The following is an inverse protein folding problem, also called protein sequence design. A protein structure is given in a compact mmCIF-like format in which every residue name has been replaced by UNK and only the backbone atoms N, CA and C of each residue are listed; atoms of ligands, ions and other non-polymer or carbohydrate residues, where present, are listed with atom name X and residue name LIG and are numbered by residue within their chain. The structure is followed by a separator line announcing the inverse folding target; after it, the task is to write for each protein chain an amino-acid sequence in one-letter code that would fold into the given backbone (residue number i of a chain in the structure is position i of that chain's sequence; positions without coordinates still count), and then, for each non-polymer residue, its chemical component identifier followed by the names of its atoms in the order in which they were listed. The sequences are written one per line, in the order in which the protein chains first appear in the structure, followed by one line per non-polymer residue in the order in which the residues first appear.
data_IF_960648019369
#
_entry.id   IF_960648019369
#
_cell.length_a   1.000
_cell.length_b   1.000
_cell.length_c   1.000
_cell.angle_alpha   90.00
_cell.angle_beta   90.00
_cell.angle_gamma   90.00
#
_symmetry.space_group_name_H-M   'P 1'
#
loop_
_entity.id
_entity.type
_entity.pdbx_description
1 polymer ?
#
# COMPACT_ATOMS: atom_id res chain seq x y z
N UNK A 1 -7.51 45.26 6.99
CA UNK A 1 -7.21 43.65 6.95
C UNK A 1 -7.26 43.25 8.76
N UNK A 2 -8.53 42.49 8.44
CA UNK A 2 -8.98 41.87 10.30
C UNK A 2 -7.98 40.93 10.39
N UNK A 3 -7.03 40.85 11.33
CA UNK A 3 -6.20 39.61 12.02
C UNK A 3 -7.21 38.25 12.14
N UNK A 4 -6.54 37.52 11.21
CA UNK A 4 -7.70 36.42 12.04
C UNK A 4 -7.34 35.24 13.47
N UNK A 5 -7.85 35.29 14.44
CA UNK A 5 -7.76 35.16 15.62
C UNK A 5 -6.51 33.56 15.03
N UNK A 6 -5.51 33.13 15.77
CA UNK A 6 -4.91 32.60 15.78
C UNK A 6 -5.73 31.18 15.99
N UNK A 7 -6.13 30.22 15.10
CA UNK A 7 -5.88 28.75 15.29
C UNK A 7 -5.89 28.30 16.94
N UNK A 8 -6.30 27.92 17.57
CA UNK A 8 -5.96 27.20 18.95
C UNK A 8 -5.15 25.74 18.43
N UNK A 9 -4.18 26.02 18.72
CA UNK A 9 -3.34 24.29 19.04
C UNK A 9 -4.36 23.16 19.25
N UNK A 10 -5.24 23.28 20.13
CA UNK A 10 -6.43 22.20 20.15
C UNK A 10 -6.94 21.70 18.79
N UNK A 11 -7.00 22.68 17.92
CA UNK A 11 -8.07 22.35 16.82
C UNK A 11 -7.03 21.88 15.57
N UNK A 12 -5.57 21.51 15.93
CA UNK A 12 -5.35 20.58 15.18
C UNK A 12 -4.73 19.57 15.64
N UNK A 13 -4.58 19.13 16.65
CA UNK A 13 -4.77 17.85 16.95
C UNK A 13 -6.01 16.63 17.06
N UNK A 14 -5.62 15.89 15.80
CA UNK A 14 -6.42 14.48 15.48
C UNK A 14 -6.88 14.13 16.62
N UNK A 15 -8.55 13.85 17.14
CA UNK A 15 -8.72 12.87 17.86
C UNK A 15 -8.71 11.90 17.62
N UNK A 16 -8.05 10.93 18.51
CA UNK A 16 -7.67 9.48 18.17
C UNK A 16 -9.09 9.10 19.75
N UNK A 17 -10.12 8.55 18.70
CA UNK A 17 -11.75 7.55 19.33
C UNK A 17 -11.00 6.69 20.61
N UNK A 18 -11.51 6.68 21.55
CA UNK A 18 -10.83 5.43 22.00
C UNK A 18 -12.23 4.46 22.52
N UNK A 19 -13.06 4.55 21.68
CA UNK A 19 -14.56 3.78 21.97
C UNK A 19 -15.11 3.89 20.53
N UNK A 20 -15.69 3.42 20.33
CA UNK A 20 -16.83 3.02 19.03
C UNK A 20 -17.86 4.37 19.00
N UNK A 21 -18.01 5.36 18.10
CA UNK A 21 -18.60 6.30 17.92
C UNK A 21 -20.38 6.24 17.45
N UNK A 22 -21.21 4.87 18.66
CA UNK A 22 -22.43 4.87 18.19
C UNK A 22 -23.27 5.68 17.48
N UNK A 23 -24.07 5.52 16.30
CA UNK A 23 -24.51 6.62 15.67
C UNK A 23 -24.02 7.26 14.72
N UNK A 24 -22.99 7.02 14.73
CA UNK A 24 -21.92 8.25 13.90
C UNK A 24 -21.84 7.83 12.47
N UNK A 25 -21.18 8.23 11.46
CA UNK A 25 -20.75 7.33 10.17
C UNK A 25 -18.97 7.58 10.31
N UNK A 26 -18.58 6.23 10.14
CA UNK A 26 -17.05 5.82 10.22
C UNK A 26 -16.85 5.19 8.89
N UNK A 27 -15.93 5.90 8.36
CA UNK A 27 -15.20 5.54 7.40
C UNK A 27 -13.74 4.43 7.40
N UNK A 28 -14.41 3.42 6.72
CA UNK A 28 -13.46 2.18 6.96
C UNK A 28 -12.88 2.12 5.53
N UNK A 29 -10.85 1.70 5.66
CA UNK A 29 -10.05 1.33 4.75
C UNK A 29 -9.92 -0.38 4.32
N UNK A 30 -11.46 -0.75 3.26
CA UNK A 30 -11.74 -1.93 3.45
C UNK A 30 -10.92 -2.70 2.36
N UNK A 31 -10.74 -3.98 2.91
CA UNK A 31 -9.65 -4.99 2.14
C UNK A 31 -10.16 -5.84 1.88
N UNK A 32 -11.47 -6.42 2.61
CA UNK A 32 -12.04 -7.63 2.34
C UNK A 32 -11.93 -8.25 2.97
N UNK A 33 -10.49 -8.51 3.56
CA UNK A 33 -9.75 -9.34 4.52
C UNK A 33 -10.57 -9.49 5.95
N UNK A 34 -10.27 -10.72 6.46
CA UNK A 34 -10.85 -10.96 7.58
C UNK A 34 -11.10 -9.91 9.15
N UNK A 35 -10.04 -9.24 9.06
CA UNK A 35 -9.77 -8.02 10.26
C UNK A 35 -10.79 -7.05 10.08
N UNK A 36 -10.73 -6.21 8.88
CA UNK A 36 -11.93 -5.57 7.84
C UNK A 36 -12.98 -5.90 8.13
N UNK A 37 -13.43 -7.41 7.59
CA UNK A 37 -14.43 -7.74 7.76
C UNK A 37 -15.49 -7.98 9.00
N UNK A 38 -14.85 -8.58 10.05
CA UNK A 38 -15.59 -8.07 11.71
C UNK A 38 -15.43 -7.20 11.86
N UNK A 39 -14.39 -6.30 11.57
CA UNK A 39 -14.70 -4.75 12.09
C UNK A 39 -15.98 -4.50 11.57
N UNK A 40 -16.25 -4.43 10.40
CA UNK A 40 -17.94 -3.91 10.07
C UNK A 40 -18.43 -4.60 10.42
N UNK A 41 -18.95 -5.72 10.45
CA UNK A 41 -19.79 -6.19 10.82
C UNK A 41 -19.55 -5.90 12.78
N UNK A 42 -18.88 -5.59 13.49
CA UNK A 42 -18.88 -5.90 14.88
C UNK A 42 -19.81 -4.21 14.90
N UNK A 43 -18.99 -3.19 13.97
CA UNK A 43 -19.17 -1.83 14.14
C UNK A 43 -20.72 -1.54 13.78
N UNK A 44 -21.61 -2.01 12.65
CA UNK A 44 -22.67 -2.19 12.63
C UNK A 44 -23.99 -2.32 13.85
N UNK A 45 -23.41 -3.89 14.32
CA UNK A 45 -24.00 -4.67 15.69
C UNK A 45 -23.57 -3.64 16.85
N UNK A 46 -23.04 -2.89 16.76
CA UNK A 46 -22.59 -1.90 18.27
C UNK A 46 -23.30 -0.49 17.78
N UNK A 47 -24.08 -0.09 16.48
CA UNK A 47 -24.69 1.21 16.20
C UNK A 47 -23.85 1.86 15.67
N UNK A 48 -22.68 2.00 15.18
CA UNK A 48 -22.33 2.67 14.20
C UNK A 48 -22.38 2.55 12.89
N UNK A 49 -22.42 3.18 12.04
CA UNK A 49 -22.44 3.45 11.08
C UNK A 49 -21.43 3.50 9.49
N UNK A 50 -20.87 2.16 9.32
CA UNK A 50 -19.75 1.62 8.57
C UNK A 50 -20.12 2.23 7.22
N UNK A 51 -18.83 2.98 6.44
CA UNK A 51 -18.78 3.37 5.23
C UNK A 51 -17.48 2.82 4.95
N UNK A 52 -17.49 1.86 3.90
CA UNK A 52 -16.27 1.30 3.40
C UNK A 52 -15.78 2.00 2.22
N UNK A 53 -14.62 1.79 2.38
CA UNK A 53 -13.66 2.62 0.75
C UNK A 53 -13.01 1.62 0.35
N UNK A 54 -12.39 1.26 -0.48
CA UNK A 54 -11.47 0.33 -1.08
C UNK A 54 -10.46 1.16 -2.28
N UNK A 55 -9.56 0.74 -2.22
CA UNK A 55 -8.55 1.58 -3.27
C UNK A 55 -8.06 0.77 -4.07
N UNK A 56 -8.62 0.82 -5.15
CA UNK A 56 -7.86 0.41 -6.71
C UNK A 56 -6.50 0.78 -6.74
N UNK A 57 -5.28 0.20 -6.33
CA UNK A 57 -4.05 0.00 -6.48
C UNK A 57 -3.57 -0.44 -7.92
N UNK A 58 -4.03 -1.44 -8.64
CA UNK A 58 -3.83 -2.37 -8.95
C UNK A 58 -3.10 -3.40 -8.69
N UNK A 59 -3.60 -3.47 -7.34
CA UNK A 59 -3.06 -4.97 -6.73
C UNK A 59 -3.37 -6.07 -7.52
N UNK A 60 -2.14 -7.56 -7.74
CA UNK A 60 -1.97 -8.05 -8.25
C UNK A 60 -2.57 -9.72 -7.23
N UNK A 61 -2.49 -9.10 -5.80
CA UNK A 61 -3.07 -10.07 -5.26
C UNK A 61 -4.66 -10.42 -4.99
N UNK A 62 -5.62 -9.56 -5.39
CA UNK A 62 -6.90 -9.53 -5.20
C UNK A 62 -7.29 -10.22 -6.58
N UNK A 63 -8.11 -10.71 -6.80
CA UNK A 63 -8.36 -11.19 -8.02
C UNK A 63 -10.03 -10.87 -8.09
N UNK A 64 -11.04 -10.42 -7.13
CA UNK A 64 -12.16 -10.03 -7.51
C UNK A 64 -12.20 -8.53 -7.24
N UNK A 65 -11.41 -7.80 -7.20
CA UNK A 65 -11.37 -6.16 -6.65
C UNK A 65 -12.54 -5.35 -6.92
N UNK A 66 -13.62 -5.53 -7.92
CA UNK A 66 -14.99 -5.10 -8.15
C UNK A 66 -15.79 -5.32 -7.13
N UNK A 67 -15.61 -6.76 -6.75
CA UNK A 67 -16.64 -7.48 -5.94
C UNK A 67 -16.45 -6.98 -4.70
N UNK A 68 -15.55 -6.10 -4.27
CA UNK A 68 -14.72 -5.82 -3.13
C UNK A 68 -16.00 -4.55 -2.01
N UNK A 69 -16.33 -3.98 -2.40
CA UNK A 69 -17.98 -3.08 -2.41
C UNK A 69 -18.57 -3.60 -2.17
N UNK A 70 -19.84 -4.91 -2.97
CA UNK A 70 -20.49 -5.52 -2.60
C UNK A 70 -20.58 -6.55 -0.91
N UNK A 71 -19.06 -7.06 -1.04
CA UNK A 71 -18.70 -7.98 0.25
C UNK A 71 -18.76 -6.90 1.25
N UNK A 72 -18.47 -5.34 1.71
CA UNK A 72 -18.15 -4.92 2.21
C UNK A 72 -20.26 -4.52 2.33
N UNK A 73 -21.12 -4.39 1.50
CA UNK A 73 -22.55 -4.08 1.83
C UNK A 73 -23.27 -5.69 2.79
N UNK A 74 -22.32 -6.82 2.12
CA UNK A 74 -22.99 -7.89 3.17
C UNK A 74 -22.66 -8.25 4.43
N UNK A 75 -21.16 -7.73 4.79
CA UNK A 75 -21.11 -7.37 6.68
C UNK A 75 -21.77 -5.63 7.33
N UNK A 76 -22.75 -5.36 6.54
CA UNK A 76 -23.35 -4.16 7.24
C UNK A 76 -23.02 -3.22 6.84
N UNK A 77 -22.06 -2.66 5.72
CA UNK A 77 -21.50 -1.35 5.64
C UNK A 77 -23.00 -0.81 4.64
N UNK A 78 -22.85 0.79 5.43
CA UNK A 78 -24.27 1.67 4.87
C UNK A 78 -23.68 1.69 3.38
N UNK A 79 -22.47 1.85 2.99
CA UNK A 79 -21.60 2.49 1.97
C UNK A 79 -20.52 2.27 1.37
N UNK A 80 -20.15 1.60 0.43
CA UNK A 80 -19.30 1.12 -0.29
C UNK A 80 -18.76 1.38 -1.54
N UNK A 81 -17.65 1.96 -1.69
CA UNK A 81 -16.61 2.73 -2.63
C UNK A 81 -15.80 1.66 -3.15
N UNK A 82 -15.22 1.69 -4.40
CA UNK A 82 -13.95 1.18 -5.05
C UNK A 82 -13.50 2.53 -5.44
N UNK A 83 -12.41 3.14 -4.80
CA UNK A 83 -11.77 4.50 -5.18
C UNK A 83 -10.88 4.03 -6.24
N UNK A 84 -10.38 4.78 -7.22
CA UNK A 84 -9.43 4.23 -8.56
C UNK A 84 -8.52 5.56 -8.01
N UNK A 85 -7.38 4.94 -7.29
CA UNK A 85 -5.79 5.04 -6.96
C UNK A 85 -5.13 5.00 -7.82
N UNK A 86 -4.75 4.36 -9.26
CA UNK A 86 -3.81 3.95 -10.20
C UNK A 86 -3.18 5.35 -10.75
N UNK A 87 -3.83 6.15 -11.01
CA UNK A 87 -2.82 6.89 -11.92
C UNK A 87 -2.06 7.97 -10.64
N UNK A 88 -3.01 8.33 -9.54
CA UNK A 88 -1.51 8.98 -8.32
C UNK A 88 -1.12 8.39 -7.86
N UNK A 89 -1.08 6.53 -8.00
CA UNK A 89 -0.13 6.32 -7.67
C UNK A 89 1.20 5.84 -8.36
N UNK A 90 0.59 5.77 -9.59
CA UNK A 90 2.02 5.58 -10.62
C UNK A 90 2.59 6.84 -11.11
N UNK A 91 2.27 8.17 -10.82
CA UNK A 91 2.46 9.40 -10.67
C UNK A 91 3.47 9.67 -9.25
N UNK A 92 2.81 9.26 -8.29
CA UNK A 92 4.16 9.46 -7.19
C UNK A 92 5.18 8.44 -7.25
N UNK A 93 4.74 7.56 -7.71
CA UNK A 93 6.34 6.15 -8.15
C UNK A 93 6.97 6.81 -8.62
N UNK A 94 6.59 7.78 -9.89
CA UNK A 94 7.78 8.42 -11.08
C UNK A 94 8.18 9.47 -10.40
N UNK A 95 7.66 10.34 -9.32
CA UNK A 95 8.14 10.96 -8.71
C UNK A 95 9.61 10.87 -8.13
N UNK A 96 8.79 10.06 -7.18
CA UNK A 96 9.51 9.14 -6.55
C UNK A 96 11.19 8.50 -7.01
N UNK A 97 10.94 8.04 -8.22
CA UNK A 97 11.83 7.76 -9.19
C UNK A 97 12.92 8.71 -9.42
N UNK A 98 12.23 9.78 -10.08
CA UNK A 98 13.24 10.96 -10.45
C UNK A 98 14.12 11.42 -9.23
N UNK A 99 13.06 12.05 -7.96
CA UNK A 99 14.03 12.54 -6.80
C UNK A 99 14.82 11.91 -6.24
N UNK A 100 14.74 10.34 -6.80
CA UNK A 100 16.43 9.63 -6.45
C UNK A 100 15.54 8.96 -4.89
N UNK A 101 14.29 8.55 -4.60
CA UNK A 101 14.53 8.48 -3.07
C UNK A 101 14.38 6.71 -2.85
N UNK A 102 15.01 5.95 -4.17
CA UNK A 102 15.65 4.90 -4.21
C UNK A 102 16.60 4.50 -3.97
N UNK A 103 17.45 4.64 -2.89
CA UNK A 103 18.79 4.44 -2.62
C UNK A 103 19.58 3.76 -1.98
N UNK A 104 18.72 2.51 -1.10
CA UNK A 104 18.71 1.64 -0.38
C UNK A 104 19.61 0.66 -1.57
N UNK A 105 20.49 0.17 -1.40
CA UNK A 105 21.53 -0.94 -1.92
C UNK A 105 22.00 -2.63 -1.49
N UNK A 106 21.88 -3.67 -1.66
CA UNK A 106 21.73 -4.83 -1.27
C UNK A 106 22.20 -6.00 -1.83
N UNK A 107 23.44 -6.45 -1.68
CA UNK A 107 23.89 -7.49 -2.92
C UNK A 107 24.37 -6.68 -4.32
N UNK A 108 24.56 -5.63 -4.53
CA UNK A 108 24.22 -5.11 -5.70
C UNK A 108 22.78 -4.70 -6.41
N UNK A 109 22.00 -4.74 -5.42
CA UNK A 109 20.51 -4.81 -6.41
C UNK A 109 20.00 -3.86 -5.54
N UNK A 110 19.11 -2.48 -6.10
CA UNK A 110 18.61 -1.89 -5.62
C UNK A 110 17.27 -2.24 -4.58
N UNK A 111 16.97 -1.99 -3.57
CA UNK A 111 15.37 -2.15 -2.87
C UNK A 111 14.57 -1.16 -3.35
N UNK A 112 13.24 -1.21 -4.24
CA UNK A 112 12.20 -0.94 -4.20
C UNK A 112 10.90 -0.88 -3.11
N UNK A 113 11.01 -0.44 -2.14
CA UNK A 113 9.95 -0.64 -1.09
C UNK A 113 8.38 0.45 -1.66
N UNK A 114 7.93 -0.09 -2.74
CA UNK A 114 6.44 0.81 -2.87
C UNK A 114 5.49 0.68 -1.99
N UNK A 115 5.51 -0.14 -0.92
CA UNK A 115 3.89 0.28 0.15
C UNK A 115 3.87 1.56 1.05
N UNK A 116 5.01 1.87 1.24
CA UNK A 116 4.63 3.76 1.53
C UNK A 116 4.00 4.08 0.49
N UNK A 117 4.20 4.28 -0.49
CA UNK A 117 3.63 4.96 -1.61
C UNK A 117 2.35 4.95 -1.70
N UNK A 118 2.08 3.35 -1.48
CA UNK A 118 0.35 2.67 -1.75
C UNK A 118 -0.33 3.39 -0.46
N UNK A 119 0.47 3.41 0.83
CA UNK A 119 -0.41 3.69 2.03
C UNK A 119 -0.46 5.37 2.16
N UNK A 120 0.28 6.49 1.31
CA UNK A 120 0.01 7.76 1.19
C UNK A 120 -1.28 8.19 0.20
N UNK A 121 -0.87 7.06 -0.90
CA UNK A 121 -2.31 7.56 -1.75
C UNK A 121 -3.52 7.35 -1.39
N UNK A 122 -3.28 5.75 -0.45
CA UNK A 122 -4.39 5.16 -0.05
C UNK A 122 -5.59 6.53 1.00
N UNK A 123 -4.63 6.79 1.76
CA UNK A 123 -4.56 7.40 2.74
C UNK A 123 -5.52 9.09 2.78
N UNK A 124 -4.79 9.50 1.45
CA UNK A 124 -5.32 10.46 0.88
C UNK A 124 -6.80 10.52 0.28
N UNK A 125 -6.45 9.81 -0.94
CA UNK A 125 -7.87 9.93 -1.88
C UNK A 125 -9.04 8.99 -0.86
N UNK A 126 -8.85 8.12 0.17
CA UNK A 126 -10.18 7.50 0.63
C UNK A 126 -10.82 8.50 1.39
N UNK A 127 -9.41 9.55 2.36
CA UNK A 127 -10.14 10.87 2.76
C UNK A 127 -11.08 11.55 2.24
N UNK A 128 -10.28 12.24 0.90
CA UNK A 128 -10.72 12.69 -0.41
C UNK A 128 -12.58 11.97 -0.32
N UNK A 129 -12.44 11.10 -0.84
CA UNK A 129 -14.06 10.36 -1.20
C UNK A 129 -14.74 10.34 0.36
N UNK A 130 -14.28 10.13 1.36
CA UNK A 130 -14.85 10.46 2.41
C UNK A 130 -15.71 11.51 2.83
N UNK A 131 -14.76 12.85 2.33
CA UNK A 131 -15.08 13.94 2.62
C UNK A 131 -16.17 14.44 1.59
N UNK A 132 -16.37 13.79 0.55
CA UNK A 132 -17.28 13.79 -0.86
C UNK A 132 -19.14 12.84 0.04
N UNK A 133 -18.62 12.22 0.44
CA UNK A 133 -19.72 11.10 1.26
C UNK A 133 -20.08 11.64 2.90
N UNK A 134 -19.11 13.49 3.28
CA UNK A 134 -19.19 13.42 5.00
C UNK A 134 -19.27 12.41 5.85
N UNK A 135 -18.06 11.83 5.93
CA UNK A 135 -17.58 11.07 6.55
C UNK A 135 -16.48 11.40 7.25
N UNK A 136 -16.41 12.11 8.70
CA UNK A 136 -15.26 12.50 9.01
C UNK A 136 -14.35 11.77 10.20
N UNK A 137 -14.76 10.47 10.09
CA UNK A 137 -14.03 9.38 10.96
C UNK A 137 -13.44 8.51 10.09
N UNK A 138 -12.18 8.57 10.07
CA UNK A 138 -11.54 7.07 9.57
C UNK A 138 -10.79 6.19 10.82
N UNK A 139 -11.26 4.86 10.28
CA UNK A 139 -10.91 4.00 10.54
C UNK A 139 -9.93 2.63 9.58
N UNK A 140 -9.51 1.58 10.22
CA UNK A 140 -8.51 0.61 9.68
C UNK A 140 -8.51 -0.38 9.80
N UNK A 141 -8.59 -1.55 9.46
CA UNK A 141 -7.87 -3.12 9.98
C UNK A 141 -6.10 -2.72 10.83
N UNK A 142 -5.87 -1.66 10.65
CA UNK A 142 -4.52 -2.19 10.92
C UNK A 142 -3.99 -2.49 12.71
N UNK A 143 -3.26 -3.60 12.88
CA UNK A 143 -2.60 -3.90 14.38
C UNK A 143 -1.74 -2.85 14.90
N UNK A 144 -1.59 -2.78 16.05
CA UNK A 144 -0.50 -1.70 16.85
C UNK A 144 0.96 -2.28 16.67
N UNK A 145 0.86 -3.78 16.07
CA UNK A 145 2.66 -4.56 15.50
C UNK A 145 2.87 -4.13 14.51
N UNK A 146 2.33 -3.36 13.52
CA UNK A 146 2.54 -2.87 12.15
C UNK A 146 2.59 -1.21 12.29
N UNK A 147 3.45 -0.64 10.75
CA UNK A 147 3.48 0.55 10.53
C UNK A 147 2.61 1.48 10.16
N UNK A 148 1.32 0.71 9.48
CA UNK A 148 0.03 0.74 9.15
C UNK A 148 -0.82 1.90 10.25
N UNK A 149 -0.54 1.21 11.52
CA UNK A 149 -1.40 1.52 12.62
C UNK A 149 -1.13 3.47 12.65
N UNK A 150 -0.16 4.02 11.86
CA UNK A 150 0.12 5.01 11.94
C UNK A 150 0.41 5.71 10.28
N UNK A 151 0.60 5.31 9.59
CA UNK A 151 0.87 5.49 8.03
C UNK A 151 -0.90 6.11 7.31
N UNK A 152 -1.65 5.36 7.31
CA UNK A 152 -2.92 5.92 6.71
C UNK A 152 -3.38 7.37 7.43
N UNK A 153 -3.45 7.56 8.66
CA UNK A 153 -4.19 8.22 9.10
C UNK A 153 -3.23 9.99 8.92
N UNK A 154 -2.25 9.47 9.25
CA UNK A 154 -1.14 10.72 9.09
C UNK A 154 -1.20 11.45 7.71
N UNK A 155 -1.68 10.56 6.79
CA UNK A 155 -1.70 10.93 4.78
C UNK A 155 -3.07 11.59 4.83
N UNK A 156 -4.01 10.79 5.41
CA UNK A 156 -5.57 11.25 5.65
C UNK A 156 -5.37 12.85 6.17
N UNK A 157 -4.65 13.10 7.40
CA UNK A 157 -4.57 14.20 8.12
C UNK A 157 -4.23 15.47 7.42
N UNK A 158 -3.38 15.49 5.71
CA UNK A 158 -2.75 16.54 5.34
C UNK A 158 -4.18 16.16 4.07
N UNK A 159 -4.91 15.79 4.01
CA UNK A 159 -6.32 16.23 3.75
C UNK A 159 -7.12 16.98 3.84
N UNK A 160 -7.79 16.43 5.38
CA UNK A 160 -8.29 16.20 6.35
C UNK A 160 -7.92 16.53 7.46
N UNK A 161 -7.35 18.26 8.13
CA UNK A 161 -6.95 18.73 9.29
C UNK A 161 -7.83 18.04 10.35
N UNK A 162 -9.31 17.91 10.59
CA UNK A 162 -10.10 17.94 11.78
C UNK A 162 -10.52 16.50 11.68
N UNK A 163 -9.71 15.37 10.51
CA UNK A 163 -10.04 13.79 10.50
C UNK A 163 -10.02 13.22 12.15
N UNK A 164 -11.43 12.71 12.65
CA UNK A 164 -11.33 11.92 13.68
C UNK A 164 -10.85 10.34 13.37
N UNK A 165 -10.27 9.45 14.50
CA UNK A 165 -9.54 8.54 13.86
C UNK A 165 -10.40 7.13 14.97
N UNK A 166 -10.72 6.27 14.20
CA UNK A 166 -11.32 4.97 14.93
C UNK A 166 -10.20 4.56 14.68
N UNK A 167 -9.53 3.76 15.73
CA UNK A 167 -8.81 2.10 15.06
C UNK A 167 -9.68 0.64 15.85
N UNK A 168 -10.28 -0.25 15.29
CA UNK A 168 -10.86 -1.42 16.09
C UNK A 168 -9.90 -2.03 17.40
N UNK A 169 -8.45 -1.98 16.60
CA UNK A 169 -7.57 -2.56 17.46
C UNK A 169 -7.02 -1.79 18.61
N UNK A 170 -7.70 -0.55 19.04
CA UNK A 170 -6.95 0.54 20.10
C UNK A 170 -8.58 0.43 20.99
N UNK A 171 -9.49 0.01 20.83
CA UNK A 171 -10.54 -0.05 21.31
C UNK A 171 -10.74 -1.46 22.08
N UNK A 172 -11.03 -0.99 23.55
CA UNK A 172 -10.71 -2.17 24.58
C UNK A 172 -11.64 -2.92 24.25
N UNK A 173 -13.37 -2.74 24.02
CA UNK A 173 -14.66 -3.56 23.23
C UNK A 173 -13.91 -4.37 22.62
N UNK A 174 -13.70 -4.02 21.49
CA UNK A 174 -13.43 -4.92 19.94
C UNK A 174 -12.38 -5.80 20.24
N UNK A 175 -10.82 -5.36 21.38
CA UNK A 175 -10.41 -6.52 21.09
C UNK A 175 -10.48 -7.72 22.34
N UNK A 176 -11.56 -7.20 23.18
CA UNK A 176 -11.55 -8.19 24.19
C UNK A 176 -12.83 -9.27 23.61
N UNK A 177 -13.55 -8.42 22.64
CA UNK A 177 -14.93 -9.43 21.89
C UNK A 177 -14.05 -10.32 20.92
N UNK A 178 -13.26 -9.61 19.86
CA UNK A 178 -12.32 -9.70 18.64
C UNK A 178 -11.22 -9.97 18.67
N UNK A 179 -10.59 -10.21 19.72
CA UNK A 179 -8.79 -9.67 19.53
C UNK A 179 -7.87 -10.92 18.93
N UNK A 180 -8.67 -12.01 17.91
CA UNK A 180 -7.59 -12.81 17.68
C UNK A 180 -8.43 -13.25 16.29
N UNK A 181 -7.81 -14.03 15.24
CA UNK A 181 -8.36 -14.56 14.29
C UNK A 181 -9.48 -15.33 14.41
N UNK A 182 -9.51 -16.37 15.52
CA UNK A 182 -9.90 -17.20 15.65
C UNK A 182 -11.77 -16.87 15.85
N UNK A 183 -11.59 -15.52 16.95
CA UNK A 183 -12.77 -15.11 17.78
C UNK A 183 -13.58 -14.13 16.56
N UNK A 184 -12.48 -13.78 15.36
CA UNK A 184 -12.96 -13.26 14.57
C UNK A 184 -13.90 -13.76 13.57
N UNK A 185 -13.46 -15.15 13.38
CA UNK A 185 -13.91 -16.28 12.66
C UNK A 185 -14.84 -16.46 12.67
N UNK A 186 -14.89 -16.90 13.87
CA UNK A 186 -16.47 -17.38 14.86
C UNK A 186 -17.28 -16.49 14.94
N UNK A 187 -17.05 -15.07 15.23
CA UNK A 187 -18.18 -14.05 15.07
C UNK A 187 -18.86 -13.85 14.11
N UNK A 188 -17.81 -13.95 12.38
CA UNK A 188 -18.39 -13.64 11.25
C UNK A 188 -19.27 -15.27 10.83
N UNK A 189 -19.28 -16.53 11.60
CA UNK A 189 -20.02 -17.87 11.33
C UNK A 189 -21.02 -17.38 11.79
N UNK A 190 -21.24 -17.85 13.03
CA UNK A 190 -22.14 -17.44 14.39
C UNK A 190 -23.78 -15.97 13.42
N UNK A 191 -23.18 -15.60 12.75
CA UNK A 191 -23.85 -14.65 11.80
C UNK A 191 -24.19 -15.24 10.70
N UNK A 192 -23.96 -15.97 10.19
CA UNK A 192 -23.78 -16.62 9.31
C UNK A 192 -23.27 -15.75 7.65
N UNK A 193 -22.30 -14.61 7.84
CA UNK A 193 -21.78 -13.71 7.67
C UNK A 193 -20.67 -14.59 6.30
N UNK A 194 -20.34 -13.82 4.92
CA UNK A 194 -19.55 -15.12 3.84
C UNK A 194 -18.61 -15.02 4.88
N UNK A 195 -17.39 -15.81 5.23
CA UNK A 195 -16.37 -15.65 5.67
C UNK A 195 -15.20 -16.92 4.64
N UNK A 196 -14.60 -16.47 3.73
CA UNK A 196 -13.81 -17.59 3.22
C UNK A 196 -12.20 -17.82 4.14
N UNK A 197 -12.69 -18.43 4.86
CA UNK A 197 -11.43 -19.27 5.04
C UNK A 197 -9.80 -19.07 4.65
N UNK A 198 -9.25 -18.46 4.37
CA UNK A 198 -7.98 -18.38 3.24
C UNK A 198 -7.08 -19.65 3.81
N UNK A 199 -6.40 -20.72 3.08
CA UNK A 199 -5.48 -21.78 3.67
C UNK A 199 -4.33 -20.66 4.01
N UNK A 200 -4.04 -21.22 5.08
CA UNK A 200 -2.99 -21.02 5.87
C UNK A 200 -1.60 -20.25 5.39
N UNK A 201 -1.36 -19.29 4.16
CA UNK A 201 -0.27 -19.36 3.71
C UNK A 201 1.15 -19.18 4.39
N UNK A 202 2.34 -19.52 4.09
CA UNK A 202 3.46 -19.44 4.85
C UNK A 202 3.76 -17.85 5.43
N UNK A 203 3.47 -17.05 4.34
CA UNK A 203 3.88 -15.65 4.70
C UNK A 203 2.17 -14.29 4.04
N UNK A 204 2.24 -13.47 4.30
CA UNK A 204 1.12 -12.80 3.93
C UNK A 204 1.94 -11.84 2.46
N UNK A 205 1.14 -11.16 1.59
CA UNK A 205 1.09 -10.61 0.39
C UNK A 205 0.64 -9.39 0.67
N UNK A 206 1.10 -8.38 0.01
CA UNK A 206 0.23 -7.18 0.45
C UNK A 206 1.02 -6.31 -1.03
N UNK A 207 0.23 -5.82 -1.95
CA UNK A 207 0.51 -5.90 -3.50
C UNK A 207 -0.02 -4.11 -4.17
N UNK A 208 0.51 -3.83 -4.78
CA UNK A 208 0.12 -2.50 -5.74
C UNK A 208 0.43 -2.56 -7.09
N UNK A 209 0.38 -1.56 -7.70
CA UNK A 209 0.57 -1.46 -9.61
C UNK A 209 2.20 -1.57 -9.31
N UNK A 210 3.13 -0.90 -8.45
CA UNK A 210 4.69 -0.83 -8.42
C UNK A 210 5.07 -2.11 -7.62
N UNK A 211 4.64 -2.49 -7.21
CA UNK A 211 5.29 -3.96 -6.18
C UNK A 211 4.97 -4.76 -5.43
N UNK A 212 5.05 -5.81 -5.05
CA UNK A 212 4.54 -6.29 -3.79
C UNK A 212 5.20 -6.78 -2.66
N UNK A 213 4.94 -6.91 -1.48
CA UNK A 213 5.46 -7.22 -0.62
C UNK A 213 5.26 -8.90 0.35
N UNK A 214 6.66 -10.19 0.09
CA UNK A 214 5.90 -10.63 1.00
C UNK A 214 6.55 -10.80 2.57
N UNK A 215 5.78 -10.47 3.34
CA UNK A 215 6.44 -10.68 4.62
C UNK A 215 5.84 -11.30 5.75
N UNK A 216 6.37 -11.84 7.42
CA UNK A 216 5.49 -12.38 8.22
C UNK A 216 5.79 -13.73 7.99
N UNK A 217 4.96 -14.38 9.62
CA UNK A 217 4.76 -15.69 9.45
C UNK A 217 6.76 -16.74 9.32
N UNK A 218 6.62 -17.65 8.59
CA UNK A 218 7.69 -18.04 7.90
C UNK A 218 8.63 -17.42 7.87
N UNK A 219 8.68 -15.95 7.18
CA UNK A 219 9.77 -15.18 6.60
C UNK A 219 10.22 -14.25 7.61
N UNK A 220 9.68 -14.39 8.82
CA UNK A 220 10.85 -13.67 9.91
C UNK A 220 11.68 -14.36 10.36
N UNK A 221 11.92 -16.10 10.19
CA UNK A 221 12.52 -16.82 10.73
C UNK A 221 13.98 -16.76 9.49
N UNK A 222 14.87 -15.98 10.06
CA UNK A 222 16.33 -16.12 8.92
C UNK A 222 16.99 -16.97 8.33
N UNK A 223 16.27 -18.41 9.16
CA UNK A 223 16.76 -19.46 8.35
C UNK A 223 16.07 -19.96 7.17
N UNK A 224 14.98 -19.72 6.82
CA UNK A 224 13.77 -19.57 5.51
C UNK A 224 14.21 -19.20 4.57
N UNK A 225 14.51 -19.89 3.45
CA UNK A 225 15.13 -19.27 2.02
C UNK A 225 13.99 -18.52 1.58
N UNK A 226 14.37 -17.20 0.41
CA UNK A 226 13.58 -16.85 -0.25
C UNK A 226 12.71 -17.61 -1.20
N UNK A 227 13.13 -18.99 -1.45
CA UNK A 227 12.79 -19.63 -2.75
C UNK A 227 11.35 -20.40 -2.08
N UNK A 228 10.49 -19.96 -0.71
CA UNK A 228 9.22 -20.41 -0.90
C UNK A 228 8.54 -19.09 -0.90
N UNK A 229 8.98 -17.97 -1.39
CA UNK A 229 8.13 -17.04 -2.44
C UNK A 229 7.86 -17.31 -3.59
N UNK A 230 6.49 -17.40 -3.87
CA UNK A 230 5.88 -17.50 -4.90
C UNK A 230 5.79 -16.19 -6.08
N UNK A 231 6.56 -15.78 -6.88
CA UNK A 231 6.84 -14.06 -7.30
C UNK A 231 5.06 -14.24 -8.14
N UNK A 232 4.23 -12.87 -7.72
CA UNK A 232 2.91 -12.45 -8.05
C UNK A 232 3.33 -11.51 -9.50
N UNK A 233 4.63 -11.06 -9.87
CA UNK A 233 4.80 -9.78 -10.59
C UNK A 233 5.79 -10.04 -11.64
N UNK A 234 6.59 -10.99 -11.26
CA UNK A 234 7.70 -11.71 -12.21
C UNK A 234 7.92 -13.29 -12.53
N UNK A 235 8.75 -14.07 -12.64
CA UNK A 235 9.59 -15.23 -12.51
C UNK A 235 10.78 -15.21 -11.28
N UNK A 236 10.71 -16.30 -10.90
CA UNK A 236 11.14 -17.14 -9.31
C UNK A 236 13.12 -17.21 -10.52
N UNK A 237 13.50 -16.20 -10.61
CA UNK A 237 14.59 -15.99 -11.18
C UNK A 237 16.22 -16.68 -10.61
N UNK A 238 15.50 -17.01 -9.44
CA UNK A 238 16.49 -17.57 -8.19
C UNK A 238 16.30 -19.34 -8.03
N UNK A 239 15.70 -19.79 -8.84
CA UNK A 239 15.20 -21.17 -9.14
C UNK A 239 16.02 -21.65 -10.84
N UNK A 240 16.72 -22.56 -10.41
CA UNK A 240 17.14 -23.49 -11.76
C UNK A 240 16.92 -23.37 -12.87
N UNK A 241 15.08 -23.97 -12.76
CA UNK A 241 14.28 -24.19 -13.84
C UNK A 241 13.58 -23.25 -14.50
N UNK A 242 14.28 -21.99 -14.04
CA UNK A 242 13.68 -20.86 -14.56
C UNK A 242 14.80 -20.03 -15.69
N UNK A 243 14.19 -20.25 -17.02
CA UNK A 243 15.19 -19.79 -18.00
C UNK A 243 15.21 -18.20 -18.23
N UNK A 244 15.95 -17.73 -18.26
CA UNK A 244 15.35 -15.95 -18.75
C UNK A 244 16.28 -15.75 -20.05
N UNK A 245 15.72 -15.18 -21.39
CA UNK A 245 16.64 -14.88 -22.36
C UNK A 245 17.00 -13.34 -22.55
N UNK A 246 17.79 -12.98 -22.93
CA UNK A 246 18.57 -11.57 -22.80
C UNK A 246 17.54 -10.55 -24.17
N UNK A 247 17.04 -9.67 -23.61
CA UNK A 247 16.44 -8.83 -24.90
C UNK A 247 16.64 -7.41 -24.58
N UNK A 248 16.65 -6.64 -25.43
CA UNK A 248 16.97 -5.11 -25.27
C UNK A 248 15.79 -4.61 -25.36
N UNK A 249 16.03 -3.98 -24.63
CA UNK A 249 14.65 -2.93 -24.09
C UNK A 249 14.81 -1.95 -24.44
N UNK A 250 14.32 -0.39 -24.74
CA UNK A 250 14.51 0.93 -24.94
C UNK A 250 13.72 1.38 -24.13
N UNK A 251 13.26 2.52 -23.48
CA UNK A 251 12.90 3.68 -22.80
C UNK A 251 13.05 5.03 -23.44
N UNK A 252 12.27 5.34 -23.97
CA UNK A 252 11.90 6.75 -24.42
C UNK A 252 11.55 7.83 -23.25
N UNK A 253 12.22 8.95 -22.94
CA UNK A 253 12.15 10.21 -21.91
C UNK A 253 11.54 11.75 -22.52
N UNK A 254 10.52 11.90 -21.96
CA UNK A 254 10.44 13.41 -22.06
C UNK A 254 10.33 14.32 -21.00
N UNK A 255 11.18 15.28 -20.78
CA UNK A 255 11.43 15.96 -19.77
C UNK A 255 11.33 15.20 -18.18
N UNK A 256 12.03 13.75 -18.68
CA UNK A 256 12.42 13.00 -16.67
C UNK A 256 11.44 12.13 -17.25
N UNK A 257 9.98 12.49 -17.97
CA UNK A 257 9.26 11.17 -17.64
C UNK A 257 9.14 10.00 -18.76
N UNK A 258 9.03 8.98 -18.66
CA UNK A 258 9.15 7.78 -19.80
C UNK A 258 7.55 7.98 -20.85
N UNK A 259 7.73 7.76 -21.66
CA UNK A 259 6.83 8.14 -22.70
C UNK A 259 6.74 6.38 -23.52
N UNK A 260 7.70 6.37 -23.95
CA UNK A 260 7.28 5.12 -24.53
C UNK A 260 8.14 3.89 -24.33
N UNK A 261 8.20 2.78 -24.49
CA UNK A 261 8.72 1.19 -24.10
C UNK A 261 8.93 0.71 -25.29
N UNK A 262 10.16 0.28 -26.22
CA UNK A 262 10.63 -0.17 -27.58
C UNK A 262 9.67 0.55 -28.92
N UNK A 263 9.52 1.67 -28.84
CA UNK A 263 8.92 2.98 -29.61
C UNK A 263 7.42 2.67 -29.51
N UNK A 264 6.80 1.92 -28.78
CA UNK A 264 5.31 1.96 -28.34
C UNK A 264 5.04 2.95 -27.52
N UNK A 265 4.33 4.19 -27.88
CA UNK A 265 3.73 5.05 -26.99
C UNK A 265 2.77 4.88 -26.24
N UNK A 266 2.99 5.65 -25.01
CA UNK A 266 1.67 5.67 -23.99
C UNK A 266 1.54 6.77 -24.02
N UNK A 267 -0.35 6.50 -23.80
CA UNK A 267 -1.22 8.13 -23.20
C UNK A 267 -1.12 7.88 -21.68
N UNK A 268 -1.62 6.80 -21.77
CA UNK A 268 -1.80 6.29 -19.71
C UNK A 268 -0.56 6.58 -19.18
N UNK A 269 0.05 6.74 -18.10
CA UNK A 269 0.80 6.57 -17.35
C UNK A 269 1.19 4.62 -16.92
N UNK A 270 -0.49 4.69 -16.72
CA UNK A 270 -0.52 3.26 -15.97
C UNK A 270 -0.41 2.21 -16.93
N UNK A 271 -0.69 2.14 -18.20
CA UNK A 271 -0.14 1.59 -19.19
C UNK A 271 0.71 1.04 -19.29
N UNK A 272 1.99 2.42 -19.35
CA UNK A 272 3.31 2.64 -19.52
C UNK A 272 3.99 1.75 -18.10
N UNK A 273 3.13 1.94 -17.41
CA UNK A 273 4.03 1.06 -15.42
C UNK A 273 3.65 -0.54 -15.90
N UNK A 274 2.48 -0.85 -16.55
CA UNK A 274 1.95 -2.65 -16.62
C UNK A 274 2.49 -3.32 -17.89
N UNK A 275 3.48 -2.24 -18.79
CA UNK A 275 4.13 -2.74 -19.40
C UNK A 275 5.44 -2.77 -18.95
N UNK A 276 5.69 -2.18 -18.21
CA UNK A 276 7.21 -2.06 -17.91
C UNK A 276 7.34 -3.26 -16.44
N UNK A 277 6.11 -3.54 -16.05
CA UNK A 277 5.71 -4.84 -15.16
C UNK A 277 5.91 -5.82 -15.94
N UNK A 278 5.52 -6.41 -16.96
CA UNK A 278 5.32 -7.28 -17.76
C UNK A 278 6.81 -7.42 -18.35
N UNK A 279 8.01 -6.86 -18.82
CA UNK A 279 8.90 -6.77 -18.96
C UNK A 279 9.70 -6.77 -17.98
N UNK A 280 9.80 -6.61 -17.11
CA UNK A 280 10.93 -6.55 -15.72
C UNK A 280 10.30 -7.80 -15.30
N UNK A 281 8.90 -8.29 -15.33
CA UNK A 281 8.64 -9.86 -14.41
C UNK A 281 9.39 -10.87 -15.12
N UNK A 282 8.90 -10.26 -16.40
CA UNK A 282 9.66 -12.31 -17.01
C UNK A 282 11.03 -11.94 -17.22
N UNK A 283 11.73 -11.19 -16.83
CA UNK A 283 13.50 -11.04 -16.51
C UNK A 283 13.75 -11.26 -14.91
N UNK A 284 12.93 -10.93 -14.55
CA UNK A 284 12.97 -11.65 -12.71
C UNK A 284 13.52 -9.82 -11.94
N UNK A 285 12.80 -9.16 -12.74
CA UNK A 285 13.86 -7.32 -11.73
C UNK A 285 13.05 -7.34 -10.70
N UNK A 286 14.17 -6.50 -10.31
CA UNK A 286 13.45 -5.83 -9.01
C UNK A 286 13.18 -6.79 -7.74
N UNK A 287 13.50 -7.93 -7.47
CA UNK A 287 13.38 -8.46 -6.62
C UNK A 287 14.41 -8.52 -5.38
N UNK A 288 14.24 -8.63 -4.24
CA UNK A 288 14.78 -8.09 -3.38
C UNK A 288 14.65 -8.78 -1.59
N UNK A 289 15.83 -9.36 -1.02
CA UNK A 289 15.29 -9.79 0.36
C UNK A 289 15.73 -8.91 1.52
N UNK A 290 14.93 -8.46 2.06
CA UNK A 290 15.55 -7.26 2.88
C UNK A 290 15.50 -7.38 4.78
N UNK A 291 16.17 -6.71 5.25
CA UNK A 291 15.73 -6.78 6.81
C UNK A 291 15.82 -4.84 6.99
N UNK A 292 14.85 -4.70 7.11
CA UNK A 292 14.47 -3.41 7.54
C UNK A 292 13.79 -3.29 9.40
N UNK A 293 14.00 -1.61 9.24
CA UNK A 293 13.35 -1.20 10.63
C UNK A 293 11.83 -0.97 10.53
N UNK A 294 10.91 -0.90 11.40
CA UNK A 294 9.82 -0.68 11.35
C UNK A 294 9.43 0.70 11.97
N UNK A 295 8.83 1.31 11.96
CA UNK A 295 8.39 2.77 12.63
C UNK A 295 8.72 2.35 14.11
N UNK A 296 8.09 1.46 14.88
CA UNK A 296 8.12 0.86 15.98
C UNK A 296 9.85 0.53 16.69
N UNK A 297 10.78 0.60 15.53
CA UNK A 297 12.06 0.21 16.23
C UNK A 297 12.34 -1.50 15.90
N UNK A 298 11.19 -1.81 15.89
CA UNK A 298 11.51 -3.67 15.52
C UNK A 298 11.80 -3.94 14.03
N UNK A 299 12.51 -5.05 13.79
CA UNK A 299 13.07 -5.87 12.68
C UNK A 299 12.18 -6.10 12.28
N UNK A 300 11.94 -6.04 10.94
CA UNK A 300 11.46 -6.98 10.01
C UNK A 300 11.99 -7.90 8.94
N UNK A 301 11.58 -9.00 8.44
CA UNK A 301 12.22 -9.37 7.00
C UNK A 301 10.78 -9.24 5.96
N UNK A 302 11.57 -8.93 4.43
CA UNK A 302 10.74 -8.81 3.54
C UNK A 302 11.47 -9.44 2.29
N UNK A 303 10.79 -10.02 1.60
CA UNK A 303 11.24 -10.40 0.15
C UNK A 303 9.80 -9.17 -0.78
N UNK A 304 10.49 -8.83 -1.40
CA UNK A 304 10.13 -7.23 -2.40
C UNK A 304 10.07 -7.22 -4.03
N UNK A 305 8.80 -7.27 -4.81
CA UNK A 305 9.38 -7.34 -5.63
C UNK A 305 8.54 -5.98 -6.59
N UNK A 306 9.60 -5.67 -7.49
CA UNK A 306 9.25 -4.05 -8.32
C UNK A 306 10.17 -4.35 -9.50
N UNK A 307 9.00 -5.15 -10.54
CA UNK A 307 9.73 -5.36 -12.15
C UNK A 307 9.82 -3.95 -12.84
N UNK A 308 8.50 -3.44 -12.96
CA UNK A 308 8.71 -1.99 -13.75
C UNK A 308 9.62 -1.09 -13.28
N UNK A 309 9.25 -0.87 -11.99
CA UNK A 309 9.95 0.36 -10.83
C UNK A 309 11.71 -0.28 -11.37
N UNK A 310 12.10 -1.03 -11.20
CA UNK A 310 13.31 -1.41 -11.65
C UNK A 310 13.50 -1.21 -12.66
N UNK A 311 13.10 -1.62 -14.01
CA UNK A 311 13.82 -1.02 -15.43
C UNK A 311 13.35 0.16 -15.78
N UNK A 312 12.75 0.78 -15.16
CA UNK A 312 12.83 2.57 -15.28
C UNK A 312 13.60 2.85 -14.80
N UNK A 313 14.29 2.51 -13.15
CA UNK A 313 14.80 2.97 -12.38
C UNK A 313 16.34 2.88 -13.56
N UNK A 314 16.87 1.51 -13.57
CA UNK A 314 17.92 1.14 -14.83
C UNK A 314 18.00 2.25 -15.69
N UNK A 315 16.92 2.39 -16.78
CA UNK A 315 17.03 3.69 -17.69
C UNK A 315 17.88 4.77 -17.43
N UNK A 316 16.54 5.60 -16.21
CA UNK A 316 16.67 6.69 -15.54
C UNK A 316 17.55 7.11 -15.09
N UNK A 317 18.34 6.09 -14.43
CA UNK A 317 20.05 5.73 -13.92
C UNK A 317 20.69 6.49 -15.03
N UNK A 318 20.48 5.76 -15.89
CA UNK A 318 21.41 5.77 -17.47
C UNK A 318 21.05 7.25 -17.99
N UNK A 319 20.25 8.01 -17.96
CA UNK A 319 19.71 8.94 -18.69
C UNK A 319 20.75 10.40 -17.55
N UNK A 320 19.92 9.71 -16.30
CA UNK A 320 20.63 10.78 -15.37
C UNK A 320 22.47 11.05 -15.62
N UNK A 321 22.97 10.22 -15.43
CA UNK A 321 24.33 9.87 -15.85
C UNK A 321 24.91 10.52 -17.32
N UNK A 322 24.12 9.86 -18.27
CA UNK A 322 24.34 10.78 -19.64
C UNK A 322 24.14 12.22 -19.52
N UNK A 323 23.51 13.08 -18.75
CA UNK A 323 23.32 14.29 -19.10
C UNK A 323 23.84 15.01 -17.85
N UNK A 324 23.88 14.97 -16.44
CA UNK A 324 24.50 15.91 -15.86
C UNK A 324 25.56 15.52 -15.12
N UNK A 325 26.20 16.09 -14.72
CA UNK A 325 27.61 16.27 -14.09
C UNK A 325 27.36 16.25 -12.67
N UNK A 326 28.73 15.10 -12.39
CA UNK A 326 29.15 14.66 -11.01
C UNK A 326 28.36 15.33 -9.82
N UNK A 327 28.56 16.69 -9.49
CA UNK A 327 28.10 17.33 -8.41
C UNK A 327 26.40 17.53 -8.54
N UNK A 328 25.93 17.54 -9.56
CA UNK A 328 24.77 17.30 -9.68
C UNK A 328 24.02 16.01 -9.30
N UNK A 329 24.39 15.10 -9.94
CA UNK A 329 24.22 13.72 -9.61
C UNK A 329 24.15 13.35 -7.91
N UNK A 330 25.56 13.58 -7.16
CA UNK A 330 25.71 13.68 -5.81
C UNK A 330 24.13 14.41 -5.62
N UNK A 331 23.97 15.83 -5.48
CA UNK A 331 23.16 16.65 -4.87
C UNK A 331 21.72 15.60 -5.01
N UNK A 332 21.35 15.21 -6.18
CA UNK A 332 20.17 13.97 -6.26
C UNK A 332 20.49 13.09 -5.02
N UNK A 333 21.40 12.48 -5.12
CA UNK A 333 21.58 11.10 -4.22
C UNK A 333 21.37 11.51 -2.18
N UNK A 334 22.13 12.54 -2.46
CA UNK A 334 21.85 13.36 -1.13
C UNK A 334 20.88 13.94 -0.55
N UNK A 335 19.65 14.28 -1.86
CA UNK A 335 18.63 14.87 -1.45
C UNK A 335 17.54 13.59 -1.34
N UNK A 336 17.80 13.01 -2.30
CA UNK A 336 16.84 11.90 -2.38
C UNK A 336 16.63 10.81 -1.61
N UNK A 337 17.70 10.64 -0.46
CA UNK A 337 18.42 9.94 0.67
C UNK A 337 17.19 10.42 1.73
N UNK A 338 16.44 11.42 1.97
CA UNK A 338 15.78 12.12 2.88
C UNK A 338 14.47 11.91 2.89
N UNK A 339 14.09 12.19 1.33
CA UNK A 339 12.53 11.64 0.74
C UNK A 339 12.35 9.97 1.41
#
# INVERSE_FOLDING_TARGET
RRREAPVSLKALMSTILQSLPAGEKVGIAFSGGLDTSAAVAWMREKGAVPYCYTADLGQYDETDLPGVPGRAKEYGAEEARLVDCRTELVHEGLVALQCGAFHITTAGKTYFNTTPLGRAVTGTLLVRAMQEDKVDIWGDGSTYKGNDIERFYRYGLLVNPSLRIYKPWLDNQFVTELGGRAEMSEFLTERNLPYRASKEKAYSTDANIWGATHEAKLLEELSTGMDIVEPIMGVAHYRDDVAISPEVVTVRFHEGWPVAINGNEFVSQVDLVMEANAIGGRHGLGMSDQIENRIIEAKSRGIYEAPGMALLYIAYERLVTGIHNEGTIENLRVMGRRL
#
